data_IF_155443203413
#
_entry.id   IF_155443203413
#
_cell.length_a   1.000
_cell.length_b   1.000
_cell.length_c   1.000
_cell.angle_alpha   90.00
_cell.angle_beta   90.00
_cell.angle_gamma   90.00
#
_symmetry.space_group_name_H-M   'P 1'
#
loop_
_entity.id
_entity.type
_entity.pdbx_description
1 polymer ?
#
# COMPACT_ATOMS: atom_id res chain seq x y z
N UNK A 1 9.14 -16.61 -0.42
CA UNK A 1 9.78 -15.18 -0.29
C UNK A 1 8.85 -14.97 1.40
N UNK A 2 9.09 -13.79 1.74
CA UNK A 2 8.53 -13.56 2.93
C UNK A 2 6.92 -12.83 2.55
N UNK A 3 5.76 -13.68 2.80
CA UNK A 3 4.52 -13.40 2.28
C UNK A 3 4.52 -11.95 2.74
N UNK A 4 3.99 -10.94 1.87
CA UNK A 4 3.90 -9.46 1.83
C UNK A 4 4.43 -8.25 2.08
N UNK A 5 6.34 -8.79 1.45
CA UNK A 5 7.35 -8.05 1.58
C UNK A 5 7.13 -6.85 -0.05
N UNK A 6 6.97 -5.75 0.32
CA UNK A 6 6.59 -4.99 -0.41
C UNK A 6 5.55 -4.52 -0.59
N UNK A 7 4.65 -4.87 0.14
CA UNK A 7 3.38 -3.94 0.26
C UNK A 7 3.79 -2.47 0.62
N UNK A 8 2.56 -1.01 0.09
CA UNK A 8 2.55 -0.12 1.06
C UNK A 8 1.77 -0.23 1.84
N UNK A 9 2.12 0.66 2.49
CA UNK A 9 0.92 0.84 4.05
C UNK A 9 0.66 1.87 4.45
N UNK A 10 -0.41 1.87 5.19
CA UNK A 10 -0.84 3.51 5.87
C UNK A 10 -0.49 2.93 7.44
N UNK A 11 -0.93 3.93 8.20
CA UNK A 11 -1.44 3.56 9.75
C UNK A 11 -2.56 3.25 9.77
N UNK A 12 -2.71 1.89 11.24
CA UNK A 12 -3.89 1.10 11.06
C UNK A 12 -4.64 2.07 12.38
N UNK A 13 -6.08 1.19 12.63
CA UNK A 13 -6.87 1.75 13.77
C UNK A 13 -6.31 1.39 15.04
N UNK A 14 -5.48 0.71 15.01
CA UNK A 14 -5.03 0.68 16.93
C UNK A 14 -3.13 1.36 16.98
N UNK A 15 -3.06 1.91 15.76
CA UNK A 15 -1.73 2.80 16.00
C UNK A 15 -1.63 3.91 17.11
N UNK A 16 -0.50 3.73 17.61
CA UNK A 16 -0.35 4.22 19.24
C UNK A 16 1.08 5.42 19.23
N UNK A 17 1.65 5.44 17.63
CA UNK A 17 3.20 5.77 17.78
C UNK A 17 3.23 7.56 17.11
N UNK A 18 2.30 8.07 18.48
CA UNK A 18 2.36 9.55 17.15
C UNK A 18 2.59 9.76 15.62
N UNK A 19 3.56 10.19 14.98
CA UNK A 19 3.57 10.99 13.95
C UNK A 19 5.23 10.22 13.32
N UNK A 20 5.57 9.05 13.76
CA UNK A 20 6.47 8.56 13.17
C UNK A 20 6.69 7.65 12.09
N UNK A 21 5.58 7.79 11.44
CA UNK A 21 5.17 7.49 9.66
C UNK A 21 5.17 9.00 9.23
N UNK A 22 4.90 10.28 9.59
CA UNK A 22 4.98 11.52 9.10
C UNK A 22 3.61 11.97 9.08
N UNK A 23 2.88 11.53 10.03
CA UNK A 23 1.10 11.86 9.81
C UNK A 23 0.22 10.84 9.16
N UNK A 24 -1.01 11.58 9.52
CA UNK A 24 -2.18 10.41 9.11
C UNK A 24 -1.81 10.39 7.28
N UNK A 25 -2.50 9.28 6.67
CA UNK A 25 -1.84 8.90 4.71
C UNK A 25 -0.74 8.97 4.80
N UNK A 26 0.28 9.24 5.65
CA UNK A 26 1.66 8.81 5.19
C UNK A 26 2.03 7.44 4.85
N UNK A 27 2.29 7.15 3.34
CA UNK A 27 3.31 5.99 3.07
C UNK A 27 4.73 5.13 3.61
N UNK A 28 4.47 3.93 3.87
CA UNK A 28 5.62 3.17 4.19
C UNK A 28 5.61 1.68 3.00
N UNK A 29 6.92 1.15 3.03
CA UNK A 29 6.63 -0.25 3.03
C UNK A 29 7.26 -1.66 3.84
N UNK A 30 6.27 -2.51 4.01
CA UNK A 30 6.90 -3.99 4.19
C UNK A 30 8.07 -4.33 3.93
N UNK A 31 9.07 -4.30 4.78
CA UNK A 31 10.57 -4.53 4.22
C UNK A 31 10.83 -6.37 4.78
N UNK A 32 9.88 -6.58 5.43
CA UNK A 32 10.36 -7.93 6.76
C UNK A 32 8.88 -8.47 7.00
N UNK A 33 8.26 -9.29 7.72
CA UNK A 33 7.84 -9.86 8.06
C UNK A 33 8.15 -10.37 9.52
N UNK A 34 7.69 -10.65 10.78
CA UNK A 34 8.30 -11.31 11.53
C UNK A 34 7.71 -11.73 12.37
N UNK A 35 8.16 -12.83 13.81
CA UNK A 35 7.33 -13.59 14.66
C UNK A 35 7.42 -12.60 15.69
N UNK A 36 6.60 -12.42 17.01
CA UNK A 36 6.67 -12.13 18.02
C UNK A 36 7.50 -13.45 19.07
N UNK A 37 8.12 -13.34 19.74
CA UNK A 37 9.13 -14.56 20.10
C UNK A 37 7.93 -14.70 21.52
N UNK A 38 7.82 -16.07 21.64
CA UNK A 38 6.57 -15.96 22.95
C UNK A 38 5.17 -16.91 21.86
N UNK A 39 4.87 -16.26 20.79
CA UNK A 39 3.48 -16.57 19.95
C UNK A 39 4.01 -18.53 20.00
N UNK A 40 2.95 -18.91 20.96
CA UNK A 40 2.53 -20.39 20.83
C UNK A 40 2.29 -21.20 19.41
N UNK A 41 1.70 -19.80 18.41
CA UNK A 41 0.94 -20.75 17.40
C UNK A 41 1.93 -20.40 15.69
N UNK A 42 2.90 -19.50 16.14
CA UNK A 42 3.73 -19.79 14.68
C UNK A 42 3.58 -18.56 13.91
N UNK A 43 2.22 -17.74 14.05
CA UNK A 43 2.38 -16.98 13.09
C UNK A 43 3.00 -15.70 13.59
N UNK A 44 3.63 -15.02 12.01
CA UNK A 44 4.20 -14.18 11.87
C UNK A 44 3.21 -12.60 12.34
N UNK A 45 2.85 -12.14 13.23
CA UNK A 45 2.42 -11.11 13.96
C UNK A 45 2.41 -9.71 13.76
N UNK A 46 3.62 -9.34 13.14
CA UNK A 46 4.53 -8.27 13.23
C UNK A 46 4.70 -8.28 11.61
N UNK A 47 4.90 -7.17 11.38
CA UNK A 47 5.97 -6.59 10.06
C UNK A 47 6.68 -5.43 10.34
N UNK A 48 7.91 -5.72 9.68
CA UNK A 48 9.16 -4.18 9.70
C UNK A 48 8.62 -3.54 8.68
N UNK A 49 8.19 -1.86 8.50
CA UNK A 49 7.84 -0.80 7.63
C UNK A 49 9.11 0.05 7.63
N UNK A 50 9.61 0.35 6.50
CA UNK A 50 10.37 1.43 6.14
C UNK A 50 9.42 2.57 5.87
N UNK A 51 8.92 3.52 6.65
CA UNK A 51 8.28 4.63 6.03
C UNK A 51 9.07 5.42 4.73
N UNK A 52 8.14 6.30 3.96
CA UNK A 52 8.94 6.94 3.14
C UNK A 52 9.49 8.28 3.72
N UNK A 53 8.68 8.86 4.52
CA UNK A 53 9.88 9.66 5.34
C UNK A 53 10.38 9.18 6.62
N UNK A 54 11.80 9.87 6.92
CA UNK A 54 12.12 9.48 8.44
C UNK A 54 13.63 8.45 8.28
N UNK A 55 13.30 7.56 7.31
CA UNK A 55 14.17 6.39 6.97
C UNK A 55 14.93 5.15 7.63
N UNK A 56 14.13 5.52 8.82
CA UNK A 56 14.17 4.10 10.12
C UNK A 56 13.34 3.16 9.51
N UNK A 57 13.87 2.45 10.12
CA UNK A 57 12.43 0.86 10.20
C UNK A 57 12.40 0.62 11.73
N UNK A 58 10.81 0.25 11.84
CA UNK A 58 10.42 0.28 13.05
C UNK A 58 9.11 -1.27 13.02
N UNK A 59 9.14 -2.26 13.99
CA UNK A 59 7.86 -3.29 14.11
C UNK A 59 6.66 -2.41 14.13
N UNK A 60 5.99 -3.31 13.89
CA UNK A 60 4.21 -3.17 13.91
C UNK A 60 3.47 -3.91 14.39
N UNK A 61 2.38 -3.69 14.83
CA UNK A 61 1.37 -5.35 15.15
C UNK A 61 0.44 -5.59 13.91
N UNK A 62 0.12 -6.57 13.42
CA UNK A 62 -0.25 -7.22 12.45
C UNK A 62 -1.35 -8.42 12.60
N UNK A 63 -1.71 -8.42 14.47
CA UNK A 63 -2.25 -9.60 14.78
C UNK A 63 -2.03 -9.49 15.79
N UNK A 64 -0.50 -9.03 16.28
CA UNK A 64 -0.67 -9.51 17.78
C UNK A 64 -1.07 -8.77 18.46
N UNK A 65 -1.58 -9.69 19.83
CA UNK A 65 -3.14 -9.14 20.91
C UNK A 65 -3.90 -8.41 20.14
N UNK A 66 -4.48 -9.33 19.03
CA UNK A 66 -5.91 -8.74 17.77
C UNK A 66 -5.46 -7.22 17.88
N UNK A 67 -4.05 -6.47 17.72
CA UNK A 67 -4.39 -5.51 17.15
C UNK A 67 -3.60 -5.16 15.89
N UNK A 68 -4.12 -4.13 15.04
CA UNK A 68 -3.85 -3.63 13.88
C UNK A 68 -3.28 -2.50 13.63
N UNK A 69 -1.78 -2.15 13.76
CA UNK A 69 -1.44 -1.25 13.34
C UNK A 69 -0.86 -0.54 11.96
N UNK A 70 -1.50 -1.59 11.06
CA UNK A 70 -1.32 -1.20 9.60
C UNK A 70 -2.41 -1.40 8.84
N UNK A 71 -2.48 -0.36 7.68
CA UNK A 71 -3.81 -0.60 6.45
C UNK A 71 -3.21 -0.95 5.41
N UNK A 72 -3.05 -1.93 4.31
CA UNK A 72 -2.67 -2.17 3.26
C UNK A 72 -3.02 -1.18 1.88
N UNK A 73 -2.32 -0.20 1.42
CA UNK A 73 -2.76 0.65 0.30
C UNK A 73 -2.75 0.07 -1.00
N UNK A 74 -1.46 -0.69 -1.13
CA UNK A 74 -1.18 -1.10 -2.49
C UNK A 74 -0.34 -2.27 -2.27
N UNK A 75 -0.93 -3.64 -2.65
CA UNK A 75 -0.37 -5.11 -2.68
C UNK A 75 0.64 -5.34 -3.70
N UNK A 76 -0.06 -4.75 -5.17
CA UNK A 76 0.75 -4.91 -6.42
C UNK A 76 2.61 -4.83 -5.83
N UNK A 77 2.94 -4.01 -5.23
CA UNK A 77 4.47 -3.97 -5.51
C UNK A 77 5.23 -5.24 -5.22
N UNK A 78 4.34 -5.90 -3.81
CA UNK A 78 4.41 -7.51 -3.70
C UNK A 78 4.17 -8.52 -4.93
N UNK A 79 3.54 -8.18 -5.86
CA UNK A 79 3.38 -8.91 -6.96
C UNK A 79 1.83 -9.77 -6.95
N UNK A 80 0.89 -9.00 -6.33
CA UNK A 80 -0.33 -9.63 -6.41
C UNK A 80 -0.94 -8.83 -7.29
N UNK A 81 -1.56 -9.73 -8.45
CA UNK A 81 -2.37 -9.31 -9.51
C UNK A 81 -3.62 -10.61 -10.18
N UNK A 82 -4.66 -9.58 -10.28
CA UNK A 82 -5.99 -10.41 -10.56
C UNK A 82 -5.46 -10.49 -12.16
N UNK A 83 -5.39 -11.12 -12.71
CA UNK A 83 -4.80 -11.69 -14.26
C UNK A 83 -6.23 -11.47 -15.52
N UNK A 84 -7.05 -12.05 -14.79
CA UNK A 84 -8.41 -12.03 -15.41
C UNK A 84 -9.55 -11.27 -15.28
N UNK A 85 -9.49 -10.28 -14.65
CA UNK A 85 -9.75 -8.88 -14.73
C UNK A 85 -9.49 -7.61 -15.00
N UNK A 86 -10.54 -7.09 -16.05
CA UNK A 86 -10.29 -5.96 -16.50
C UNK A 86 -10.93 -4.93 -15.21
N UNK A 87 -10.48 -3.58 -14.97
CA UNK A 87 -10.63 -2.57 -14.62
C UNK A 87 -11.24 -1.34 -15.88
N UNK A 88 -12.88 -1.71 -15.22
CA UNK A 88 -13.72 -0.57 -16.23
C UNK A 88 -13.56 0.55 -15.67
N UNK A 89 -12.63 0.97 -15.27
CA UNK A 89 -12.49 2.89 -14.96
C UNK A 89 -11.19 3.58 -15.97
N UNK A 90 -10.20 2.48 -16.07
CA UNK A 90 -9.01 2.76 -16.69
C UNK A 90 -9.02 1.64 -17.59
N UNK A 91 -9.39 0.68 -18.32
CA UNK A 91 -9.37 -0.07 -19.74
C UNK A 91 -8.12 -1.28 -19.18
N UNK A 92 -7.22 -1.09 -18.04
CA UNK A 92 -5.76 -1.88 -17.89
C UNK A 92 -6.58 -4.02 -17.59
N UNK A 93 -6.75 -4.34 -18.67
CA UNK A 93 -6.64 -5.76 -18.67
C UNK A 93 -6.17 -6.55 -17.46
N UNK A 94 -5.57 -6.46 -16.70
CA UNK A 94 -5.38 -6.90 -15.61
C UNK A 94 -5.52 -5.98 -14.21
N UNK A 95 -6.09 -6.36 -12.98
CA UNK A 95 -6.17 -5.40 -11.88
C UNK A 95 -4.47 -6.24 -11.10
N UNK A 96 -3.40 -5.26 -11.01
CA UNK A 96 -2.79 -4.94 -9.78
C UNK A 96 -3.18 -4.32 -8.36
N UNK A 97 -2.72 -5.96 -7.35
CA UNK A 97 -3.46 -5.10 -6.32
C UNK A 97 -5.01 -5.41 -5.64
N UNK A 98 -5.48 -4.95 -4.99
CA UNK A 98 -6.97 -5.24 -4.31
C UNK A 98 -7.76 -4.58 -5.19
N UNK A 99 -8.62 -5.18 -6.01
CA UNK A 99 -10.19 -5.61 -6.67
C UNK A 99 -11.06 -4.77 -5.97
N UNK A 100 -12.11 -3.95 -6.57
CA UNK A 100 -12.88 -3.66 -5.87
C UNK A 100 -14.33 -3.92 -7.19
N UNK A 101 -15.29 -4.53 -6.67
CA UNK A 101 -16.20 -4.78 -7.55
C UNK A 101 -17.60 -4.49 -7.15
N UNK A 102 -18.26 -3.76 -7.95
CA UNK A 102 -19.05 -3.27 -7.54
C UNK A 102 -20.61 -3.71 -6.98
N UNK A 103 -21.21 -3.72 -6.13
CA UNK A 103 -22.45 -4.63 -5.77
C UNK A 103 -23.70 -4.54 -6.62
N UNK A 104 -23.69 -3.74 -7.05
CA UNK A 104 -24.90 -3.18 -7.95
C UNK A 104 -25.09 -2.92 -9.74
N UNK A 105 -23.68 -3.45 -9.77
CA UNK A 105 -23.72 -2.95 -11.35
C UNK A 105 -22.52 -4.87 -12.08
N UNK A 106 -23.60 -5.02 -13.10
CA UNK A 106 -22.75 -6.36 -13.67
C UNK A 106 -21.72 -6.59 -13.71
N UNK A 107 -20.30 -7.31 -13.01
CA UNK A 107 -19.26 -7.25 -13.88
C UNK A 107 -18.63 -5.91 -13.62
N UNK A 108 -19.34 -5.22 -12.88
CA UNK A 108 -18.09 -3.91 -13.08
C UNK A 108 -17.30 -4.08 -11.76
N UNK A 109 -15.37 -3.73 -11.73
CA UNK A 109 -14.55 -3.91 -11.44
C UNK A 109 -13.58 -2.39 -11.60
N UNK A 110 -12.98 -2.26 -10.28
CA UNK A 110 -12.29 -0.86 -10.67
C UNK A 110 -11.04 -1.51 -9.81
N UNK A 111 -9.59 -0.79 -10.45
CA UNK A 111 -8.05 -1.04 -9.67
C UNK A 111 -8.19 -0.22 -8.28
N UNK A 112 -7.52 -0.24 -7.49
CA UNK A 112 -7.66 0.45 -6.27
C UNK A 112 -7.05 2.40 -6.62
N UNK A 113 -6.39 2.47 -7.99
CA UNK A 113 -6.37 4.07 -8.59
C UNK A 113 -7.28 4.58 -8.83
N UNK A 114 -8.38 3.47 -9.54
CA UNK A 114 -9.51 4.38 -9.94
C UNK A 114 -10.66 3.95 -8.71
N UNK A 115 -10.47 2.97 -7.99
CA UNK A 115 -11.82 3.13 -7.17
C UNK A 115 -11.31 4.50 -5.85
N UNK A 116 -9.62 4.74 -5.97
CA UNK A 116 -9.28 6.21 -4.87
C UNK A 116 -9.70 7.22 -5.91
N UNK A 117 -9.86 7.38 -7.29
CA UNK A 117 -10.01 8.57 -7.87
C UNK A 117 -11.66 8.56 -7.87
N UNK A 118 -12.81 8.51 -7.29
CA UNK A 118 -14.27 8.29 -7.28
C UNK A 118 -14.23 7.59 -8.82
N UNK A 119 -13.94 7.40 -9.35
CA UNK A 119 -14.26 6.35 -10.69
C UNK A 119 -15.85 5.61 -10.05
N UNK A 120 -16.82 5.76 -10.94
CA UNK A 120 -18.22 4.59 -10.97
C UNK A 120 -18.61 5.44 -9.76
N UNK A 121 -19.96 5.45 -9.57
CA UNK A 121 -20.59 5.80 -8.50
C UNK A 121 -19.86 5.98 -7.29
N UNK A 122 -20.28 6.90 -6.26
CA UNK A 122 -20.08 6.56 -4.62
C UNK A 122 -20.50 6.40 -3.69
N UNK A 123 -21.86 6.00 -4.62
CA UNK A 123 -22.97 6.07 -4.00
C UNK A 123 -23.42 4.20 -4.18
N UNK A 124 -22.62 3.87 -4.95
CA UNK A 124 -23.03 2.02 -5.09
C UNK A 124 -21.97 1.44 -3.90
N UNK A 125 -22.13 0.79 -3.39
CA UNK A 125 -21.56 -0.02 -2.64
C UNK A 125 -20.65 -1.22 -2.87
N UNK A 126 -19.35 -1.46 -2.83
CA UNK A 126 -18.09 -2.38 -3.60
C UNK A 126 -17.58 -3.90 -2.16
N UNK A 127 -17.76 -4.86 -3.20
CA UNK A 127 -16.87 -5.93 -2.20
C UNK A 127 -15.50 -5.92 -2.81
N UNK A 128 -14.48 -5.69 -1.70
CA UNK A 128 -13.18 -5.56 -1.82
C UNK A 128 -12.91 -7.25 -1.93
N UNK A 129 -11.95 -7.78 -2.90
CA UNK A 129 -10.81 -8.62 -2.92
C UNK A 129 -9.32 -8.34 -2.83
N UNK A 130 -8.68 -9.17 -2.12
CA UNK A 130 -7.38 -8.92 -1.42
C UNK A 130 -6.41 -9.41 -1.93
N UNK A 131 -6.39 -11.07 -2.54
CA UNK A 131 -6.14 -11.84 -3.27
C UNK A 131 -6.18 -12.76 -4.36
N UNK A 132 -5.68 -13.13 -5.42
CA UNK A 132 -6.46 -14.07 -6.38
C UNK A 132 -6.33 -15.46 -6.09
N UNK A 133 -5.77 -15.82 -5.36
CA UNK A 133 -5.57 -17.26 -4.68
C UNK A 133 -7.32 -17.42 -3.89
N UNK A 134 -7.95 -16.52 -3.24
CA UNK A 134 -9.06 -16.89 -2.53
C UNK A 134 -10.63 -15.69 -3.28
N UNK A 135 -10.70 -16.03 -4.60
CA UNK A 135 -11.79 -15.16 -5.03
C UNK A 135 -13.39 -15.17 -4.64
N UNK A 136 -13.53 -16.03 -3.42
CA UNK A 136 -14.58 -15.99 -3.28
C UNK A 136 -14.40 -15.16 -1.45
N UNK A 137 -13.25 -15.19 -1.08
CA UNK A 137 -13.62 -13.73 0.03
C UNK A 137 -13.54 -12.60 -0.65
N UNK A 138 -14.50 -11.97 0.12
CA UNK A 138 -15.24 -10.59 -0.42
C UNK A 138 -15.23 -9.77 0.87
N UNK A 139 -14.85 -9.07 0.62
CA UNK A 139 -15.34 -7.88 2.47
C UNK A 139 -16.36 -6.67 1.50
N UNK A 140 -17.18 -6.55 1.85
CA UNK A 140 -18.34 -5.59 1.80
C UNK A 140 -17.42 -4.29 2.65
N UNK A 141 -17.49 -3.61 1.33
CA UNK A 141 -17.32 -2.04 2.01
C UNK A 141 -18.37 -0.97 1.93
N UNK A 142 -18.49 -0.19 3.08
CA UNK A 142 -19.55 0.98 3.17
C UNK A 142 -19.18 1.73 1.41
N UNK A 143 -20.32 2.34 1.11
CA UNK A 143 -20.24 2.86 -0.23
C UNK A 143 -19.40 4.58 -0.01
N UNK A 144 -18.59 4.82 -1.05
CA UNK A 144 -17.69 5.72 -1.03
C UNK A 144 -18.16 7.67 -0.24
N UNK A 145 -19.73 7.54 -1.09
CA UNK A 145 -20.24 8.81 -0.22
C UNK A 145 -20.47 9.27 1.43
N UNK A 146 -20.49 8.34 1.87
CA UNK A 146 -20.72 7.95 3.28
C UNK A 146 -19.50 7.73 4.22
N UNK A 147 -18.48 7.80 3.51
CA UNK A 147 -16.55 7.40 3.89
C UNK A 147 -16.14 8.62 4.35
N UNK A 148 -15.40 8.70 4.78
CA UNK A 148 -14.58 10.03 4.61
C UNK A 148 -13.04 9.46 4.20
N UNK A 149 -12.53 10.84 3.68
CA UNK A 149 -11.10 10.84 2.93
C UNK A 149 -9.90 11.12 3.74
N UNK A 150 -9.17 10.71 3.77
CA UNK A 150 -7.68 11.24 3.95
C UNK A 150 -6.91 11.46 3.04
N UNK A 151 -5.44 11.78 2.89
CA UNK A 151 -4.38 12.76 1.99
C UNK A 151 -3.31 11.48 1.91
N UNK A 152 -3.42 10.56 0.31
CA UNK A 152 -2.06 9.93 0.90
C UNK A 152 -0.72 10.90 0.39
N UNK A 153 0.16 10.81 1.39
CA UNK A 153 1.57 11.78 1.04
C UNK A 153 2.22 10.76 1.03
N UNK A 154 3.31 10.69 0.26
CA UNK A 154 4.80 10.17 0.36
C UNK A 154 5.68 10.08 -1.01
N UNK A 155 6.44 8.93 -1.54
CA UNK A 155 7.41 9.00 -2.72
C UNK A 155 5.81 8.90 -4.04
N UNK A 156 5.28 9.80 -4.22
CA UNK A 156 4.66 9.75 -5.16
C UNK A 156 5.46 10.88 -6.48
N UNK A 157 4.54 10.87 -7.58
CA UNK A 157 4.76 12.03 -8.71
C UNK A 157 5.35 13.37 -7.91
N UNK A 158 6.12 14.37 -8.30
CA UNK A 158 6.67 15.59 -7.31
C UNK A 158 7.48 15.69 -6.23
N UNK A 159 7.49 14.53 -5.31
CA UNK A 159 8.30 14.12 -3.88
C UNK A 159 9.78 14.40 -4.07
N UNK A 160 10.27 14.92 -3.46
CA UNK A 160 11.62 15.26 -3.47
C UNK A 160 12.31 14.13 -2.49
N UNK A 161 13.60 13.80 -3.08
CA UNK A 161 13.86 12.48 -2.53
C UNK A 161 15.32 12.52 -2.17
N UNK A 162 16.08 11.60 -0.82
CA UNK A 162 17.39 11.69 -1.44
C UNK A 162 17.80 10.07 -1.20
N UNK A 163 19.27 8.99 -1.65
CA UNK A 163 19.33 7.84 -1.41
C UNK A 163 18.83 7.45 -0.14
N UNK A 164 18.03 5.99 -0.17
CA UNK A 164 17.99 5.86 1.24
C UNK A 164 18.42 4.44 1.57
N UNK A 165 17.33 3.64 2.80
CA UNK A 165 18.43 2.58 3.74
C UNK A 165 19.02 1.37 2.79
N UNK A 166 18.11 1.47 1.76
CA UNK A 166 18.80 0.13 0.83
C UNK A 166 19.60 0.37 -0.38
N UNK A 167 19.98 1.87 -0.69
CA UNK A 167 20.58 2.14 -1.48
C UNK A 167 21.90 1.31 -1.81
N UNK A 168 22.54 0.77 -3.12
CA UNK A 168 23.52 0.36 -4.01
C UNK A 168 24.24 0.75 -5.33
N UNK A 169 23.50 1.94 -5.42
CA UNK A 169 23.70 2.85 -6.68
C UNK A 169 24.63 3.52 -6.90
N UNK A 170 26.17 3.55 -6.39
CA UNK A 170 26.81 4.44 -6.15
C UNK A 170 26.46 5.91 -6.15
N UNK A 171 27.37 6.39 -6.83
CA UNK A 171 27.40 8.37 -6.93
C UNK A 171 26.04 8.84 -7.68
N UNK A 172 25.15 7.70 -8.14
CA UNK A 172 24.04 8.35 -9.55
C UNK A 172 23.59 9.05 -9.29
N UNK A 173 23.48 9.72 -7.95
CA UNK A 173 22.68 10.80 -7.27
C UNK A 173 23.37 11.74 -7.33
N UNK A 174 24.55 11.79 -7.57
CA UNK A 174 25.86 12.87 -7.42
C UNK A 174 26.39 12.93 -5.64
N UNK A 175 26.11 11.99 -4.98
CA UNK A 175 26.52 11.89 -4.23
C UNK A 175 25.80 11.64 -2.52
N UNK A 176 26.22 11.29 -1.31
CA UNK A 176 25.13 11.23 -0.09
C UNK A 176 24.16 12.64 -0.09
N UNK A 177 22.88 12.83 0.27
CA UNK A 177 22.14 13.98 0.86
C UNK A 177 22.01 15.15 -0.54
N UNK A 178 22.30 14.49 -1.72
CA UNK A 178 21.98 14.73 -3.09
C UNK A 178 20.53 14.63 -3.30
N UNK A 179 19.48 15.95 -3.48
CA UNK A 179 17.90 15.29 -3.60
C UNK A 179 18.25 14.70 -5.09
N UNK A 180 16.97 14.73 -5.45
CA UNK A 180 15.41 14.32 -7.07
C UNK A 180 14.71 15.00 -6.48
N UNK A 181 13.49 14.81 -7.50
CA UNK A 181 12.63 14.96 -7.58
C UNK A 181 12.05 13.21 -8.43
N UNK A 182 10.96 12.60 -8.13
CA UNK A 182 10.06 11.92 -8.44
C UNK A 182 9.96 12.28 -9.51
N UNK A 183 9.48 11.35 -10.93
CA UNK A 183 8.98 12.00 -12.20
C UNK A 183 8.20 11.16 -12.58
N UNK A 184 8.21 9.69 -12.02
CA UNK A 184 7.01 8.97 -12.57
C UNK A 184 7.17 7.45 -11.14
N UNK A 185 6.59 6.59 -11.00
CA UNK A 185 6.24 5.25 -10.58
C UNK A 185 5.66 4.33 -11.23
N UNK A 186 6.57 3.37 -11.40
CA UNK A 186 6.12 2.44 -12.45
C UNK A 186 6.41 0.75 -11.71
N UNK A 187 6.12 0.05 -12.34
CA UNK A 187 6.55 -1.60 -12.20
C UNK A 187 8.14 -1.59 -13.03
N UNK A 188 8.27 -3.19 -11.91
CA UNK A 188 9.77 -3.66 -12.22
C UNK A 188 9.09 -5.08 -13.47
N UNK A 189 9.39 -4.45 -14.57
CA UNK A 189 9.26 -5.18 -15.82
C UNK A 189 8.17 -5.96 -15.60
N UNK A 190 7.74 -7.87 -15.85
CA UNK A 190 6.75 -7.98 -15.97
C UNK A 190 6.15 -8.58 -13.95
N UNK A 191 7.17 -8.20 -13.34
CA UNK A 191 7.64 -9.20 -12.27
C UNK A 191 6.42 -8.66 -10.65
N UNK A 192 6.49 -7.16 -11.06
CA UNK A 192 5.89 -6.44 -9.79
C UNK A 192 5.29 -4.98 -10.97
N UNK A 193 3.84 -4.34 -10.16
CA UNK A 193 3.18 -3.04 -10.67
C UNK A 193 3.71 -2.15 -9.28
N UNK A 194 4.05 -0.61 -9.99
CA UNK A 194 4.08 0.11 -8.97
C UNK A 194 5.21 -0.25 -7.74
N UNK A 195 6.38 -0.40 -8.31
CA UNK A 195 7.34 -1.20 -7.07
C UNK A 195 8.84 -0.42 -7.38
N UNK A 196 8.57 0.40 -8.42
CA UNK A 196 9.84 1.37 -8.87
C UNK A 196 9.74 3.23 -8.97
N UNK A 197 10.16 3.41 -8.71
CA UNK A 197 10.33 5.46 -8.68
C UNK A 197 11.36 5.70 -9.76
N UNK A 198 11.13 6.40 -10.87
CA UNK A 198 12.21 7.12 -11.52
C UNK A 198 11.86 8.45 -10.85
N UNK A 199 13.01 8.89 -10.77
CA UNK A 199 13.53 9.79 -10.08
C UNK A 199 14.54 10.70 -10.74
N UNK A 200 14.55 11.97 -11.07
CA UNK A 200 15.66 12.93 -11.93
C UNK A 200 16.39 13.64 -10.91
N UNK A 201 17.61 13.61 -10.75
CA UNK A 201 18.84 14.11 -10.07
C UNK A 201 19.02 15.40 -10.30
N UNK A 202 18.80 16.69 -9.71
CA UNK A 202 18.76 17.84 -9.73
C UNK A 202 20.44 17.94 -10.25
N UNK A 203 21.34 17.60 -9.75
CA UNK A 203 22.72 18.18 -10.21
C UNK A 203 23.52 17.46 -11.79
N UNK A 204 22.49 16.13 -11.77
CA UNK A 204 23.00 15.40 -13.29
C UNK A 204 21.98 15.53 -14.26
N UNK A 205 20.70 16.00 -14.56
CA UNK A 205 19.77 15.89 -14.87
C UNK A 205 19.28 14.44 -15.76
N UNK A 206 19.71 13.60 -14.59
CA UNK A 206 19.83 12.13 -15.02
C UNK A 206 17.93 11.53 -14.64
N UNK A 207 17.38 10.49 -15.34
CA UNK A 207 16.52 10.24 -15.19
C UNK A 207 16.44 8.79 -14.76
N UNK A 208 16.74 7.87 -13.18
CA UNK A 208 17.42 6.94 -13.14
C UNK A 208 15.92 6.01 -12.27
N UNK A 209 16.08 4.72 -12.33
CA UNK A 209 15.05 3.76 -11.89
C UNK A 209 15.60 3.00 -10.02
N UNK A 210 14.66 3.62 -9.20
CA UNK A 210 15.08 2.97 -7.83
C UNK A 210 13.80 2.06 -7.14
N UNK A 211 14.37 1.15 -6.68
CA UNK A 211 13.18 -0.08 -5.63
C UNK A 211 12.56 1.07 -4.86
N UNK A 212 11.26 0.92 -4.84
CA UNK A 212 10.35 1.54 -4.18
C UNK A 212 9.05 0.00 -3.46
N UNK A 213 9.67 -1.03 -2.93
CA UNK A 213 8.90 -1.94 -2.11
C UNK A 213 9.38 -3.11 -3.11
N UNK A 214 9.80 -3.50 -4.58
CA UNK A 214 10.21 -4.14 -5.62
C UNK A 214 11.77 -4.83 -4.26
N UNK A 215 10.63 -6.38 -3.88
CA UNK A 215 11.68 -7.09 -3.34
C UNK A 215 11.51 -6.51 -1.72
N UNK A 216 10.84 -5.66 -1.32
CA UNK A 216 10.81 -5.18 0.08
C UNK A 216 12.01 -3.80 0.39
N UNK A 217 12.96 -3.58 -1.05
CA UNK A 217 13.88 -2.86 -0.83
C UNK A 217 13.49 -0.98 -1.39
N UNK A 218 13.99 -0.51 -0.50
CA UNK A 218 13.39 0.70 -0.21
C UNK A 218 14.65 1.97 -0.68
N UNK A 219 15.14 2.32 -1.71
CA UNK A 219 16.48 3.30 -1.93
C UNK A 219 16.29 4.79 -2.01
N UNK A 220 14.96 4.78 -1.74
CA UNK A 220 14.78 6.39 -1.66
C UNK A 220 13.92 6.67 -0.09
N UNK A 221 14.21 8.04 0.53
CA UNK A 221 13.91 8.18 1.30
C UNK A 221 13.45 9.99 0.89
N UNK A 222 11.99 10.11 1.43
CA UNK A 222 11.56 11.16 0.68
C UNK A 222 12.01 12.35 2.37
N UNK A 223 12.70 13.50 1.25
CA UNK A 223 12.38 15.01 2.25
C UNK A 223 11.25 16.01 1.94
N UNK A 224 11.11 15.93 1.05
CA UNK A 224 9.61 16.94 1.02
C UNK A 224 8.44 15.19 0.36
N UNK A 225 7.95 14.80 1.01
CA UNK A 225 6.85 14.14 0.32
C UNK A 225 5.41 14.75 -0.50
N UNK A 226 5.30 14.34 -1.37
CA UNK A 226 4.13 14.74 -2.20
C UNK A 226 3.07 13.97 -2.10
N UNK A 227 1.48 14.54 -3.29
CA UNK A 227 0.50 14.38 -3.29
C UNK A 227 0.44 13.23 -3.74
N UNK A 228 -0.42 11.83 -3.44
CA UNK A 228 -0.67 10.98 -4.25
C UNK A 228 -2.38 10.32 -4.18
N UNK A 229 -3.07 11.87 -3.75
CA UNK A 229 -4.72 11.53 -4.08
C UNK A 229 -5.43 11.55 -2.90
N UNK A 230 -6.11 10.73 -2.40
CA UNK A 230 -6.53 10.30 -1.21
C UNK A 230 -7.26 9.16 -1.10
N UNK A 231 -7.44 8.29 -0.02
CA UNK A 231 -8.08 7.21 0.34
C UNK A 231 -9.26 7.34 1.05
N UNK A 232 -10.20 6.05 1.15
CA UNK A 232 -10.85 5.84 2.08
C UNK A 232 -9.98 4.45 2.88
N UNK A 233 -9.75 5.00 4.11
CA UNK A 233 -9.20 4.61 5.40
C UNK A 233 -9.67 2.99 5.82
N UNK A 234 -10.75 3.29 5.97
CA UNK A 234 -11.76 1.97 6.81
C UNK A 234 -12.10 1.04 5.83
N UNK A 235 -12.05 1.63 4.29
CA UNK A 235 -12.27 0.49 3.05
C UNK A 235 -10.97 -0.29 2.94
N UNK A 236 -9.57 -0.20 3.08
CA UNK A 236 -8.61 -0.79 2.96
C UNK A 236 -8.71 -1.96 3.70
N UNK A 237 -7.34 -2.82 3.38
CA UNK A 237 -7.26 -4.23 3.90
C UNK A 237 -6.17 -3.88 5.67
N UNK A 238 -6.94 -4.25 6.69
CA UNK A 238 -5.83 -4.40 7.48
C UNK A 238 -4.53 -5.26 7.14
N UNK A 239 -3.24 -5.03 7.73
CA UNK A 239 -2.16 -6.00 7.28
C UNK A 239 -1.81 -6.95 8.57
N UNK A 240 -2.27 -8.26 7.91
CA UNK A 240 -2.30 -9.36 8.71
C UNK A 240 -1.17 -10.43 8.07
N UNK A 241 -0.62 -11.21 8.65
CA UNK A 241 0.55 -12.07 8.24
C UNK A 241 0.52 -13.16 7.98
N UNK A 242 -0.96 -13.27 7.94
CA UNK A 242 -1.34 -15.00 7.69
C UNK A 242 -1.71 -15.10 5.45
N UNK A 243 -0.73 -16.09 5.47
CA UNK A 243 0.04 -16.20 4.39
C UNK A 243 -1.01 -15.38 2.96
N UNK A 244 -2.78 -16.08 3.36
CA UNK A 244 -3.49 -15.68 2.52
C UNK A 244 -4.60 -15.22 3.08
N UNK A 245 -4.63 -14.66 4.17
CA UNK A 245 -5.91 -13.84 4.98
C UNK A 245 -5.72 -12.49 4.63
N UNK A 246 -6.22 -11.22 4.77
CA UNK A 246 -6.60 -10.14 5.05
C UNK A 246 -7.91 -10.41 5.93
N UNK A 247 -7.59 -10.06 7.13
CA UNK A 247 -9.01 -9.80 8.30
C UNK A 247 -9.71 -9.30 7.70
N UNK A 248 -11.09 -9.92 7.99
CA UNK A 248 -12.21 -8.93 7.83
C UNK A 248 -12.84 -8.12 9.02
N UNK A 249 -12.84 -7.20 8.65
CA UNK A 249 -13.49 -5.91 9.74
C UNK A 249 -14.85 -6.56 9.44
N UNK A 250 -15.63 -7.22 10.50
CA UNK A 250 -17.18 -7.68 11.16
C UNK A 250 -17.49 -6.33 11.75
N UNK A 251 -18.19 -5.48 10.93
CA UNK A 251 -18.75 -4.44 11.50
C UNK A 251 -19.68 -5.47 12.46
N UNK A 252 -19.72 -5.00 13.60
CA UNK A 252 -20.72 -5.92 14.52
C UNK A 252 -22.02 -4.82 14.26
N UNK A 253 -22.99 -5.24 12.94
CA UNK A 253 -24.69 -4.31 13.50
C UNK A 253 -24.85 -4.88 14.50
N UNK A 254 -24.94 -5.16 15.41
CA UNK A 254 -26.14 -4.79 16.77
C UNK A 254 -26.66 -3.43 16.31
N UNK A 255 -28.46 -3.41 16.43
CA UNK A 255 -29.36 -3.10 16.17
C UNK A 255 -29.76 -3.27 14.90
N UNK A 256 -30.94 -3.44 14.23
CA UNK A 256 -32.61 -3.88 14.83
C UNK A 256 -32.81 -5.15 14.51
N UNK A 257 -33.30 -6.29 15.67
CA UNK A 257 -34.68 -7.15 15.52
C UNK A 257 -35.30 -5.92 15.57
N UNK A 258 -36.65 -5.46 14.97
CA UNK A 258 -38.13 -5.84 15.24
C UNK A 258 -38.70 -5.19 14.13
#
# INVERSE_FOLDING_TARGET
>A
MDVGTGIRVVRGPDWGRGNEDGGEGYLGTVVAGGRVDGAEDGRHDVATVQWDVGGERHVYRCGAGGKYDLRVIDSAPAGVVHSHLECSGCGSQTIAGCVWRCVHCLRYYLCTPCYMKDRHSVWHHFTRMDSPENPRQRTRVRCRYLSGRVGARGVFVGARVVRGRDWRWSDQDGGAGREGTVVDVCGWQSESSRSVAVVEWRESALKRKYRLGHKGKVDLQSTVAAEGGHCYLDHLPLLDNSPFRIRIQTFNLLYLCW
#
